data_IF_461755790045
#
_entry.id   IF_461755790045
#
_cell.length_a   1.000
_cell.length_b   1.000
_cell.length_c   1.000
_cell.angle_alpha   90.00
_cell.angle_beta   90.00
_cell.angle_gamma   90.00
#
_symmetry.space_group_name_H-M   'P 1'
#
loop_
_entity.id
_entity.type
_entity.pdbx_description
1 polymer ?
#
# COMPACT_ATOMS: atom_id res chain seq x y z
N UNK A 1 8.18 10.84 3.23
CA UNK A 1 9.28 10.20 4.33
C UNK A 1 9.30 8.49 3.51
N UNK A 2 10.90 8.43 3.24
CA UNK A 2 11.22 7.37 2.84
C UNK A 2 11.86 6.47 4.07
N UNK A 3 11.00 5.38 4.68
CA UNK A 3 11.32 4.81 6.08
C UNK A 3 12.16 3.56 5.65
N UNK A 4 13.39 3.22 6.02
CA UNK A 4 14.40 2.57 6.06
C UNK A 4 14.37 1.41 6.71
N UNK A 5 14.17 0.27 6.24
CA UNK A 5 14.54 -0.94 7.65
C UNK A 5 15.68 -2.26 6.64
N UNK A 6 16.42 -2.55 7.80
CA UNK A 6 17.56 -3.43 8.07
C UNK A 6 16.77 -5.35 8.60
N UNK A 7 16.27 -6.11 7.62
CA UNK A 7 15.89 -7.47 8.39
C UNK A 7 16.98 -8.17 8.14
N UNK A 8 17.69 -8.61 9.28
CA UNK A 8 18.95 -9.57 9.40
C UNK A 8 18.31 -11.18 9.16
N UNK A 9 16.89 -11.33 9.47
CA UNK A 9 16.43 -12.52 9.06
C UNK A 9 15.24 -12.75 8.20
N UNK A 10 15.16 -13.57 7.01
CA UNK A 10 13.83 -14.16 6.35
C UNK A 10 13.24 -14.78 7.46
N UNK A 11 11.89 -14.78 7.24
CA UNK A 11 11.02 -15.94 8.11
C UNK A 11 10.90 -17.03 7.00
N UNK A 12 10.40 -18.38 7.69
CA UNK A 12 9.45 -18.99 6.81
C UNK A 12 8.69 -18.24 5.39
N UNK A 13 8.16 -18.90 4.37
CA UNK A 13 7.51 -18.29 3.12
C UNK A 13 8.31 -16.78 2.97
N UNK A 14 9.46 -16.74 3.13
CA UNK A 14 9.95 -15.08 2.18
C UNK A 14 9.44 -14.13 3.09
N UNK A 15 8.59 -14.53 4.67
CA UNK A 15 8.17 -13.23 5.17
C UNK A 15 8.83 -12.54 6.21
N UNK A 16 9.17 -11.40 6.05
CA UNK A 16 9.98 -10.12 6.75
C UNK A 16 8.93 -9.64 7.78
N UNK A 17 9.28 -9.53 9.13
CA UNK A 17 9.23 -8.69 9.93
C UNK A 17 8.96 -7.27 10.10
N UNK A 18 7.81 -6.37 9.96
CA UNK A 18 8.48 -4.95 10.01
C UNK A 18 7.87 -5.01 11.42
N UNK A 19 8.92 -3.62 12.54
CA UNK A 19 8.55 -3.05 13.55
C UNK A 19 7.40 -2.96 13.73
N UNK A 20 6.96 -2.14 14.82
CA UNK A 20 5.53 -1.60 15.26
C UNK A 20 6.41 0.01 14.74
N UNK A 21 7.34 0.60 15.21
CA UNK A 21 7.39 1.69 14.85
C UNK A 21 7.65 1.92 13.35
N UNK A 22 8.31 1.11 12.71
CA UNK A 22 7.87 1.18 10.76
C UNK A 22 6.76 1.02 10.50
N UNK A 23 5.72 0.25 11.71
CA UNK A 23 4.26 0.70 10.47
C UNK A 23 3.62 1.47 11.00
N UNK A 24 3.43 2.20 11.98
CA UNK A 24 2.88 3.11 12.29
C UNK A 24 3.66 4.59 11.83
N UNK A 25 5.38 4.80 11.43
CA UNK A 25 5.83 5.68 10.64
C UNK A 25 5.50 5.79 8.62
N UNK A 26 5.39 4.43 8.50
CA UNK A 26 4.87 4.28 7.38
C UNK A 26 3.01 4.06 7.14
N UNK A 27 2.68 4.42 8.07
CA UNK A 27 1.16 4.29 7.98
C UNK A 27 0.48 3.31 7.75
N UNK A 28 0.95 1.71 8.01
CA UNK A 28 0.56 0.27 7.39
C UNK A 28 -0.52 0.05 8.98
N UNK A 29 -1.12 -0.62 8.59
CA UNK A 29 -1.86 -1.67 9.46
C UNK A 29 -1.97 -2.60 8.93
N UNK A 30 -2.22 -4.09 9.91
CA UNK A 30 -2.76 -5.78 9.67
C UNK A 30 -3.71 -5.39 8.43
N UNK A 31 -3.63 -5.93 7.26
CA UNK A 31 -4.03 -6.17 5.97
C UNK A 31 -4.18 -5.07 5.01
N UNK A 32 -3.03 -3.89 5.30
CA UNK A 32 -2.58 -3.40 4.19
C UNK A 32 -1.86 -3.83 3.27
N UNK A 33 -2.95 -3.30 1.78
CA UNK A 33 -2.03 -3.91 0.47
C UNK A 33 -0.80 -3.13 0.44
N UNK A 34 0.46 -3.47 0.01
CA UNK A 34 1.55 -2.59 0.12
C UNK A 34 2.07 -3.10 -1.60
N UNK A 35 2.56 -2.36 -2.24
CA UNK A 35 3.60 -2.27 -3.34
C UNK A 35 5.26 -2.67 -3.07
N UNK A 36 5.87 -3.40 -3.62
CA UNK A 36 7.47 -3.81 -3.38
C UNK A 36 7.89 -3.44 -4.11
N UNK A 37 9.27 -2.55 -4.18
CA UNK A 37 10.33 -2.62 -5.18
C UNK A 37 11.45 -3.30 -4.85
N UNK A 38 12.39 -3.71 -5.97
CA UNK A 38 13.76 -3.66 -5.58
C UNK A 38 14.72 -2.25 -6.46
N UNK A 39 15.28 -1.87 -5.50
CA UNK A 39 15.67 -0.59 -6.00
C UNK A 39 17.42 -1.18 -5.90
N UNK A 40 17.67 -1.25 -7.89
CA UNK A 40 19.27 -2.28 -8.27
C UNK A 40 20.28 -1.56 -7.69
N UNK A 41 19.96 0.21 -7.93
CA UNK A 41 21.65 1.09 -7.73
C UNK A 41 22.09 0.44 -6.03
N UNK A 42 20.78 0.78 -4.97
CA UNK A 42 21.03 0.79 -3.77
C UNK A 42 20.76 -0.54 -3.29
N UNK A 43 20.51 -1.53 -3.74
CA UNK A 43 20.14 -3.01 -3.78
C UNK A 43 19.30 -3.28 -2.33
N UNK A 44 17.90 -2.01 -2.72
CA UNK A 44 17.55 -2.15 -1.37
C UNK A 44 15.33 -2.39 -2.10
N UNK A 45 14.84 -2.84 -0.75
CA UNK A 45 13.51 -2.75 -1.20
C UNK A 45 12.90 -2.23 -0.72
N UNK A 46 11.75 -1.42 -1.28
CA UNK A 46 11.10 -0.16 -1.35
C UNK A 46 9.63 -0.60 -1.04
N UNK A 47 8.75 -0.37 0.34
CA UNK A 47 7.66 -0.64 0.17
C UNK A 47 6.84 0.44 0.46
N UNK A 48 6.04 0.46 -0.40
CA UNK A 48 4.88 1.81 -0.51
C UNK A 48 3.30 1.25 -0.57
N UNK A 49 2.79 1.84 0.51
CA UNK A 49 1.23 1.51 0.66
C UNK A 49 0.51 1.59 -0.98
N UNK A 50 -0.10 0.17 -0.97
CA UNK A 50 -0.80 0.61 -2.47
C UNK A 50 -1.92 1.89 -2.55
N UNK A 51 -1.94 2.23 -3.85
CA UNK A 51 -2.72 3.28 -4.22
C UNK A 51 -3.90 2.84 -4.25
N UNK A 52 -4.73 3.23 -3.50
CA UNK A 52 -5.90 3.45 -3.54
C UNK A 52 -6.81 3.31 -4.84
N UNK A 53 -7.35 2.64 -5.94
CA UNK A 53 -7.97 2.77 -6.70
C UNK A 53 -9.38 3.29 -6.04
N UNK A 54 -9.36 4.61 -5.99
CA UNK A 54 -10.30 5.28 -5.97
C UNK A 54 -11.21 4.83 -7.28
N UNK A 55 -12.08 3.71 -7.52
CA UNK A 55 -12.70 3.66 -8.75
C UNK A 55 -13.57 5.11 -9.02
N UNK A 56 -13.81 5.50 -9.59
CA UNK A 56 -14.86 6.85 -9.85
C UNK A 56 -15.85 6.12 -9.38
N UNK A 57 -16.58 7.15 -8.37
CA UNK A 57 -18.37 6.82 -8.21
C UNK A 57 -18.69 6.81 -9.59
N UNK A 58 -19.45 6.19 -10.34
CA UNK A 58 -20.05 6.05 -11.11
C UNK A 58 -21.51 6.99 -11.11
N UNK A 59 -21.73 8.42 -10.86
CA UNK A 59 -22.69 9.32 -10.55
C UNK A 59 -23.90 8.42 -11.39
N UNK A 60 -24.81 7.43 -11.10
CA UNK A 60 -25.93 7.82 -11.82
C UNK A 60 -27.14 8.76 -11.82
N UNK A 61 -26.59 9.81 -12.96
CA UNK A 61 -27.60 10.71 -13.68
C UNK A 61 -29.57 9.96 -13.60
N UNK A 62 -29.68 9.87 -12.15
CA UNK A 62 -31.33 9.59 -12.39
C UNK A 62 -32.06 10.88 -13.39
N UNK A 63 -31.88 10.92 -14.37
CA UNK A 63 -33.06 11.86 -15.09
C UNK A 63 -34.53 10.92 -14.87
N UNK A 64 -35.06 11.70 -13.96
CA UNK A 64 -36.50 11.42 -13.70
C UNK A 64 -37.36 12.31 -14.86
N UNK A 65 -37.74 11.77 -15.96
CA UNK A 65 -37.74 12.62 -17.13
C UNK A 65 -39.94 12.58 -16.39
N UNK A 66 -40.12 14.02 -16.02
CA UNK A 66 -41.50 14.21 -16.26
C UNK A 66 -42.08 14.77 -17.41
N UNK A 67 -42.97 13.80 -17.45
CA UNK A 67 -44.20 13.61 -18.87
C UNK A 67 -45.33 14.21 -18.11
N UNK A 68 -45.70 15.43 -19.22
CA UNK A 68 -47.24 15.64 -18.59
C UNK A 68 -48.69 15.67 -18.98
#
# INVERSE_FOLDING_TARGET
MKVLFDTRRVQKLGRVALSEALLRNAGLSEGDHVDIYFDAATKRIIIEPAAVKVAPLEMSVQVSGRSA
#
